data_IF_206327780843
#
_entry.id   IF_206327780843
#
_cell.length_a   1.000
_cell.length_b   1.000
_cell.length_c   1.000
_cell.angle_alpha   90.00
_cell.angle_beta   90.00
_cell.angle_gamma   90.00
#
_symmetry.space_group_name_H-M   'P 1'
#
loop_
_entity.id
_entity.type
_entity.pdbx_description
1 polymer ?
#
# COMPACT_ATOMS: atom_id res chain seq x y z
N UNK A 1 3.97 -21.58 2.34
CA UNK A 1 5.13 -20.85 2.74
C UNK A 1 6.65 -21.68 3.29
N UNK A 2 7.24 -21.87 2.24
CA UNK A 2 8.25 -22.43 1.94
C UNK A 2 9.39 -20.97 1.99
N UNK A 3 9.85 -21.10 3.00
CA UNK A 3 10.86 -19.54 3.64
C UNK A 3 12.17 -19.91 2.77
N UNK A 4 12.66 -21.30 2.01
CA UNK A 4 13.41 -21.64 0.83
C UNK A 4 13.86 -20.92 0.03
N UNK A 5 12.57 -21.40 -0.71
CA UNK A 5 12.15 -20.22 -2.02
C UNK A 5 11.17 -19.53 -2.05
N UNK A 6 10.67 -18.87 -1.06
CA UNK A 6 9.73 -17.81 -0.92
C UNK A 6 10.18 -16.25 -0.61
N UNK A 7 11.12 -16.48 0.47
CA UNK A 7 12.16 -15.58 0.88
C UNK A 7 12.56 -14.90 -0.31
N UNK A 8 12.78 -13.26 -0.91
CA UNK A 8 13.65 -12.88 -1.63
C UNK A 8 14.89 -12.86 -1.39
N UNK A 9 15.43 -12.88 -2.59
CA UNK A 9 17.68 -12.63 -1.60
C UNK A 9 18.01 -11.76 -1.25
N UNK A 10 17.27 -10.60 -0.51
CA UNK A 10 17.22 -9.66 0.57
C UNK A 10 17.22 -10.29 2.01
N UNK A 11 18.25 -10.50 2.20
CA UNK A 11 18.26 -11.00 4.25
C UNK A 11 17.79 -9.86 4.83
N UNK A 12 16.77 -10.58 5.91
CA UNK A 12 16.05 -9.00 7.20
C UNK A 12 17.08 -8.38 7.12
N UNK A 13 16.70 -7.32 7.96
CA UNK A 13 17.91 -6.59 8.81
C UNK A 13 17.59 -7.51 10.22
N UNK A 14 18.48 -8.16 10.89
CA UNK A 14 18.24 -8.67 11.91
C UNK A 14 18.18 -8.08 13.65
N UNK A 15 18.93 -6.30 13.31
CA UNK A 15 18.59 -5.76 14.62
C UNK A 15 18.19 -4.38 14.21
N UNK A 16 17.06 -3.94 13.59
CA UNK A 16 16.44 -2.89 13.22
C UNK A 16 16.13 -1.55 14.19
N UNK A 17 16.73 -0.81 13.79
CA UNK A 17 16.16 0.35 14.96
C UNK A 17 14.81 0.54 15.49
N UNK A 18 14.85 1.02 16.87
CA UNK A 18 13.15 1.40 17.32
C UNK A 18 12.42 2.35 16.38
N UNK A 19 13.17 3.26 15.84
CA UNK A 19 12.70 4.34 14.83
C UNK A 19 11.84 3.63 13.45
N UNK A 20 13.15 2.32 12.72
CA UNK A 20 12.48 1.40 11.66
C UNK A 20 11.62 0.43 12.20
N UNK A 21 11.53 0.14 13.63
CA UNK A 21 10.31 -0.96 13.94
C UNK A 21 9.02 -0.13 14.18
N UNK A 22 9.07 1.35 14.97
CA UNK A 22 7.66 2.18 14.51
C UNK A 22 6.91 3.17 12.89
N UNK A 23 8.11 2.53 12.86
CA UNK A 23 7.20 3.17 10.85
C UNK A 23 7.12 1.76 10.33
N UNK A 24 7.41 0.88 10.71
CA UNK A 24 7.15 -0.59 9.72
C UNK A 24 5.36 -0.80 10.66
N UNK A 25 5.69 -0.68 12.02
CA UNK A 25 4.16 -0.81 12.72
C UNK A 25 3.19 0.46 12.18
N UNK A 26 3.82 1.73 12.08
CA UNK A 26 2.44 2.12 11.29
C UNK A 26 1.64 2.03 10.12
N UNK A 27 3.07 2.01 9.39
CA UNK A 27 2.47 1.11 7.60
C UNK A 27 1.72 -0.37 8.20
N UNK A 28 1.71 -0.78 8.90
CA UNK A 28 0.83 -1.71 9.13
C UNK A 28 -0.71 -1.47 9.67
N UNK A 29 -0.63 -0.71 10.71
CA UNK A 29 -1.39 -0.13 10.81
C UNK A 29 -2.64 0.98 9.84
N UNK A 30 -1.65 1.41 9.17
CA UNK A 30 -2.66 2.14 7.71
C UNK A 30 -3.26 1.32 6.78
N UNK A 31 -2.63 0.06 6.09
CA UNK A 31 -2.41 -1.28 5.73
C UNK A 31 -4.21 -1.85 6.30
N UNK A 32 -3.62 -2.19 7.38
CA UNK A 32 -5.09 -3.12 8.20
C UNK A 32 -6.41 -1.66 8.56
N UNK A 33 -5.96 -0.47 8.89
CA UNK A 33 -7.19 0.59 8.65
C UNK A 33 -7.80 0.56 7.29
N UNK A 34 -7.32 0.59 6.16
CA UNK A 34 -7.73 0.46 4.94
C UNK A 34 -8.48 -0.81 4.76
N UNK A 35 -8.68 -2.13 5.05
CA UNK A 35 -8.98 -3.28 5.11
C UNK A 35 -7.94 -3.94 4.39
N UNK A 36 -6.79 -3.71 3.89
CA UNK A 36 -5.84 -4.69 3.20
C UNK A 36 -5.51 -5.77 4.13
N UNK A 37 -5.48 -7.55 3.58
CA UNK A 37 -4.75 -8.12 4.33
C UNK A 37 -3.67 -8.94 3.43
N UNK A 38 -3.08 -7.68 2.89
CA UNK A 38 -1.97 -8.50 2.17
C UNK A 38 -1.44 -7.14 0.94
N UNK A 39 -0.18 -7.76 0.55
CA UNK A 39 0.49 -6.63 -0.75
C UNK A 39 0.18 -7.18 -2.31
N UNK A 40 0.57 -6.10 -2.84
CA UNK A 40 0.14 -4.94 -2.86
C UNK A 40 -1.40 -4.74 -2.88
N UNK A 41 -1.48 -3.72 -1.93
CA UNK A 41 -2.70 -2.39 -1.56
C UNK A 41 -2.37 -1.02 -2.46
N UNK A 42 -3.17 -0.98 -3.07
CA UNK A 42 -3.13 0.93 -3.69
C UNK A 42 -4.17 1.64 -3.06
N UNK A 43 -4.03 2.78 -2.49
CA UNK A 43 -4.78 3.70 -2.12
C UNK A 43 -4.62 5.08 -3.02
N UNK A 44 -5.53 5.53 -3.76
CA UNK A 44 -5.22 6.89 -4.68
C UNK A 44 -6.56 7.38 -4.70
N UNK A 45 -6.48 8.47 -4.39
CA UNK A 45 -7.79 9.54 -5.04
C UNK A 45 -7.86 9.36 -6.64
N UNK A 46 -9.53 9.13 -6.50
CA UNK A 46 -10.35 9.22 -8.03
C UNK A 46 -10.70 10.56 -8.36
N UNK A 47 -11.14 10.80 -9.79
CA UNK A 47 -11.07 11.95 -10.01
C UNK A 47 -12.65 12.54 -9.57
N UNK A 48 -13.48 12.00 -9.06
CA UNK A 48 -14.47 12.22 -8.14
C UNK A 48 -14.04 13.19 -6.44
N UNK A 49 -12.99 12.76 -6.01
CA UNK A 49 -12.80 13.16 -5.52
C UNK A 49 -12.65 12.35 -3.87
N UNK A 50 -12.95 10.99 -4.31
CA UNK A 50 -13.18 10.16 -3.52
C UNK A 50 -11.50 9.24 -2.92
N UNK A 51 -11.39 8.61 -1.87
CA UNK A 51 -10.58 7.86 -1.60
C UNK A 51 -10.99 6.61 -2.33
N UNK A 52 -10.01 5.80 -3.17
CA UNK A 52 -10.59 4.25 -3.70
C UNK A 52 -9.17 3.34 -2.70
N UNK A 53 -9.79 2.25 -3.00
CA UNK A 53 -8.66 1.04 -3.14
C UNK A 53 -8.66 0.06 -3.94
N UNK A 54 -7.70 -0.54 -4.03
CA UNK A 54 -7.53 -1.69 -4.81
C UNK A 54 -6.36 -2.80 -4.24
N UNK A 55 -6.90 -3.47 -3.88
CA UNK A 55 -6.04 -4.78 -3.52
C UNK A 55 -5.68 -6.05 -4.95
N UNK A 56 -4.38 -6.51 -4.42
CA UNK A 56 -3.59 -6.53 -5.57
C UNK A 56 -3.61 -6.04 -6.76
N UNK A 57 -2.92 -6.88 -7.80
CA UNK A 57 -2.37 -6.08 -9.34
C UNK A 57 -3.26 -5.62 -10.02
N UNK A 58 -3.67 -4.37 -10.53
CA UNK A 58 -4.97 -4.04 -11.48
C UNK A 58 -5.25 -4.71 -12.63
N UNK A 59 -6.22 -5.21 -13.34
CA UNK A 59 -6.45 -6.16 -14.07
C UNK A 59 -6.55 -5.29 -15.11
N UNK A 60 -6.49 -3.94 -15.08
CA UNK A 60 -6.53 -2.63 -16.30
C UNK A 60 -6.06 -1.85 -16.06
N UNK A 61 -4.95 -1.43 -16.19
CA UNK A 61 -3.98 -0.56 -15.64
C UNK A 61 -4.01 1.04 -16.16
N UNK A 62 -4.70 1.06 -17.28
CA UNK A 62 -5.54 1.85 -18.05
C UNK A 62 -6.61 2.52 -18.12
N UNK A 63 -7.50 1.62 -17.57
CA UNK A 63 -8.68 1.92 -16.04
C UNK A 63 -8.58 2.61 -15.05
N UNK A 64 -7.08 2.18 -14.26
CA UNK A 64 -6.79 2.91 -12.94
C UNK A 64 -6.46 3.76 -13.24
N UNK A 65 -5.49 4.05 -13.93
CA UNK A 65 -4.61 5.96 -14.93
C UNK A 65 -5.62 6.63 -15.16
N UNK A 66 -6.74 6.39 -15.84
CA UNK A 66 -7.83 7.29 -16.04
C UNK A 66 -8.61 7.59 -15.24
N UNK A 67 -8.78 6.78 -14.29
CA UNK A 67 -9.67 7.05 -13.09
C UNK A 67 -8.65 7.88 -11.74
N UNK A 68 -7.51 7.40 -11.77
CA UNK A 68 -6.85 8.64 -11.09
C UNK A 68 -6.40 9.95 -11.16
N UNK A 69 -6.83 10.97 -10.08
CA UNK A 69 -5.99 12.05 -10.36
C UNK A 69 -5.21 12.02 -9.71
N UNK A 70 -4.61 13.67 -10.14
CA UNK A 70 -3.33 14.08 -9.83
C UNK A 70 -3.41 15.14 -8.80
N UNK A 71 -2.79 15.70 -7.53
CA UNK A 71 -3.66 16.82 -6.57
C UNK A 71 -2.75 16.68 -5.23
N UNK A 72 -2.90 17.95 -4.12
CA UNK A 72 -2.49 17.60 -2.88
C UNK A 72 -3.54 17.02 -2.49
N UNK A 73 -2.92 16.25 -1.51
CA UNK A 73 -3.81 14.53 -0.51
C UNK A 73 -4.06 15.13 0.95
N UNK A 74 -5.59 16.07 1.11
CA UNK A 74 -6.20 16.01 2.55
C UNK A 74 -7.22 14.73 2.47
N UNK A 75 -6.92 13.68 1.82
CA UNK A 75 -7.86 12.40 1.87
C UNK A 75 -9.10 12.58 1.15
N UNK A 76 -8.86 13.32 -0.16
CA UNK A 76 -9.76 13.69 -1.11
C UNK A 76 -11.28 14.70 -1.03
N UNK A 77 -11.02 15.62 -1.26
CA UNK A 77 -12.19 16.52 -1.32
C UNK A 77 -12.60 17.06 -0.04
N UNK A 78 -12.59 18.70 -0.16
CA UNK A 78 -12.55 19.49 2.12
C UNK A 78 -13.85 19.96 0.99
#
# INVERSE_FOLDING_TARGET
>A
FNTQTEEGGVKPDASPSKAVLARINANNALLSKAGGDGTPLLLFCSKDGSVQQIGGMPRDVNALLAEMTSGPAPACGG
#
